data_IF_690817771149
#
_entry.id   IF_690817771149
#
_cell.length_a   1.000
_cell.length_b   1.000
_cell.length_c   1.000
_cell.angle_alpha   90.00
_cell.angle_beta   90.00
_cell.angle_gamma   90.00
#
_symmetry.space_group_name_H-M   'P 1'
#
loop_
_entity.id
_entity.type
_entity.pdbx_description
1 polymer ?
#
# COMPACT_ATOMS: atom_id res chain seq x y z
N UNK A 1 2.93 -4.72 -3.65
CA UNK A 1 4.09 -3.97 -3.68
C UNK A 1 5.15 -4.09 -3.60
N UNK A 2 5.45 -4.48 -2.00
CA UNK A 2 6.56 -4.33 -1.69
C UNK A 2 7.63 -5.34 -2.69
N UNK A 3 7.27 -6.44 -3.27
CA UNK A 3 7.70 -7.47 -4.26
C UNK A 3 8.62 -6.61 -5.38
N UNK A 4 7.35 -6.05 -5.81
CA UNK A 4 7.84 -5.27 -7.21
C UNK A 4 8.57 -4.25 -6.65
N UNK A 5 9.03 -3.41 -5.71
CA UNK A 5 10.41 -2.50 -5.49
C UNK A 5 11.51 -2.90 -5.21
N UNK A 6 11.15 -3.92 -4.40
CA UNK A 6 12.41 -5.10 -4.32
C UNK A 6 12.68 -5.76 -5.92
N UNK A 7 12.19 -6.05 -6.46
CA UNK A 7 12.09 -6.63 -7.51
C UNK A 7 12.75 -5.85 -8.91
N UNK A 8 12.28 -4.69 -8.96
CA UNK A 8 12.31 -3.53 -10.19
C UNK A 8 11.13 -3.64 -10.82
N UNK A 9 11.95 -5.05 -11.79
CA UNK A 9 10.97 -5.44 -12.90
C UNK A 9 10.21 -6.59 -11.88
N UNK A 10 9.37 -7.37 -12.36
CA UNK A 10 8.50 -7.81 -11.61
C UNK A 10 7.47 -9.04 -12.51
N UNK A 11 7.41 -10.24 -12.55
CA UNK A 11 6.17 -10.80 -12.73
C UNK A 11 5.21 -11.14 -12.35
N UNK A 12 3.98 -11.99 -12.31
CA UNK A 12 3.06 -12.79 -11.38
C UNK A 12 3.75 -13.92 -11.22
N UNK A 13 4.45 -14.14 -12.18
CA UNK A 13 5.31 -16.32 -11.15
C UNK A 13 6.35 -15.30 -10.00
N UNK A 14 6.97 -14.20 -9.93
CA UNK A 14 8.33 -13.77 -9.53
C UNK A 14 7.54 -13.21 -8.19
N UNK A 15 6.75 -12.51 -8.14
CA UNK A 15 5.34 -12.23 -7.13
C UNK A 15 5.64 -13.57 -6.06
N UNK A 16 5.24 -14.26 -6.46
CA UNK A 16 4.35 -15.56 -6.45
C UNK A 16 5.16 -16.13 -5.70
N UNK A 17 6.27 -16.86 -6.47
CA UNK A 17 7.51 -16.93 -5.39
C UNK A 17 8.41 -16.35 -4.11
N UNK A 18 8.16 -15.14 -4.66
CA UNK A 18 8.76 -14.73 -3.66
C UNK A 18 8.04 -14.17 -1.96
N UNK A 19 6.58 -14.18 -2.17
CA UNK A 19 5.74 -14.15 -1.41
C UNK A 19 5.45 -15.68 -0.54
N UNK A 20 5.91 -16.40 -1.51
CA UNK A 20 5.60 -18.36 -1.22
C UNK A 20 6.60 -18.34 0.40
N UNK A 21 7.45 -17.72 0.42
CA UNK A 21 8.21 -17.88 1.83
C UNK A 21 7.73 -17.32 3.02
N UNK A 22 6.53 -16.27 2.77
CA UNK A 22 5.82 -15.63 4.17
C UNK A 22 4.33 -16.10 3.85
N UNK A 23 3.81 -16.93 3.21
CA UNK A 23 2.86 -17.53 3.33
C UNK A 23 2.25 -17.83 2.05
N UNK A 24 1.27 -19.29 1.85
CA UNK A 24 1.33 -19.74 0.73
C UNK A 24 -0.03 -18.92 0.05
N UNK A 25 0.27 -17.88 -1.15
CA UNK A 25 -0.99 -17.64 -2.08
C UNK A 25 -0.71 -17.99 -2.99
N UNK A 26 -1.89 -17.88 -3.91
CA UNK A 26 -1.96 -18.57 -5.22
C UNK A 26 -1.44 -17.86 -6.41
N UNK A 27 -1.19 -18.45 -7.50
CA UNK A 27 -0.69 -17.63 -8.38
C UNK A 27 -1.98 -16.38 -8.46
N UNK A 28 -3.42 -17.13 -8.80
CA UNK A 28 -4.29 -16.46 -9.37
C UNK A 28 -4.53 -15.40 -8.23
N UNK A 29 -4.30 -15.80 -7.05
CA UNK A 29 -4.55 -14.24 -6.11
C UNK A 29 -3.47 -13.57 -6.52
N UNK A 30 -2.14 -13.58 -6.74
CA UNK A 30 -1.21 -12.53 -6.87
C UNK A 30 -1.68 -11.51 -8.53
N UNK A 31 -2.20 -12.51 -9.50
CA UNK A 31 -2.28 -12.13 -10.69
C UNK A 31 -3.79 -11.28 -10.27
N UNK A 32 -4.55 -11.70 -9.16
CA UNK A 32 -5.78 -10.79 -9.15
C UNK A 32 -5.26 -9.55 -8.58
N UNK A 33 -4.59 -9.50 -7.69
CA UNK A 33 -3.70 -8.14 -6.86
C UNK A 33 -3.13 -7.13 -7.76
N UNK A 34 -2.09 -7.62 -8.57
CA UNK A 34 -1.15 -7.29 -9.98
C UNK A 34 -2.36 -6.74 -10.60
N UNK A 35 -3.07 -7.65 -10.99
CA UNK A 35 -4.03 -7.18 -12.12
C UNK A 35 -4.64 -5.06 -11.57
N UNK A 36 -5.44 -5.81 -10.42
CA UNK A 36 -5.83 -4.43 -9.54
C UNK A 36 -5.35 -3.61 -9.67
N UNK A 37 -3.69 -3.48 -8.90
CA UNK A 37 -3.09 -2.58 -8.95
C UNK A 37 -2.36 -1.97 -10.46
N UNK A 38 -2.46 -2.75 -11.03
CA UNK A 38 -2.18 -2.10 -12.76
C UNK A 38 -3.38 -0.74 -13.04
N UNK A 39 -4.82 -1.62 -12.93
CA UNK A 39 -5.78 -0.84 -12.87
C UNK A 39 -6.08 0.44 -12.47
N UNK A 40 -5.88 0.31 -11.21
CA UNK A 40 -5.59 1.64 -9.99
C UNK A 40 -4.48 2.66 -10.41
N UNK A 41 -3.56 2.16 -11.34
CA UNK A 41 -2.28 3.04 -11.68
C UNK A 41 -0.90 2.88 -10.95
N UNK A 42 -1.03 1.93 -9.81
CA UNK A 42 0.08 1.28 -8.83
C UNK A 42 1.28 1.23 -9.76
N UNK A 43 0.72 0.38 -10.87
CA UNK A 43 1.81 -0.96 -11.54
C UNK A 43 1.58 -0.39 -12.76
N UNK A 44 2.45 -0.37 -14.08
CA UNK A 44 2.46 -0.31 -15.28
C UNK A 44 2.86 -1.57 -15.49
N UNK A 45 2.14 -1.66 -16.61
CA UNK A 45 2.37 -3.41 -17.71
C UNK A 45 2.79 -3.09 -19.16
N UNK A 46 3.95 -3.78 -19.02
CA UNK A 46 4.06 -4.17 -20.64
C UNK A 46 4.08 -5.76 -21.05
N UNK A 47 4.22 -6.10 -22.52
CA UNK A 47 4.31 -7.87 -22.89
C UNK A 47 5.74 -7.56 -23.17
N UNK A 48 6.48 -8.72 -22.81
CA UNK A 48 7.58 -8.71 -23.23
C UNK A 48 7.41 -10.61 -23.44
N UNK A 49 7.30 -10.60 -24.60
CA UNK A 49 6.86 -12.44 -25.48
C UNK A 49 5.72 -12.87 -25.06
N UNK A 50 5.78 -14.05 -24.33
CA UNK A 50 4.56 -14.32 -23.41
C UNK A 50 4.13 -14.13 -22.38
N UNK A 51 4.43 -12.70 -21.88
CA UNK A 51 4.49 -12.71 -20.16
C UNK A 51 4.12 -11.36 -19.96
N UNK A 52 3.50 -11.02 -19.18
CA UNK A 52 3.78 -9.14 -18.65
C UNK A 52 4.46 -8.99 -17.23
N UNK A 53 5.43 -8.08 -17.54
CA UNK A 53 6.11 -7.63 -17.15
C UNK A 53 5.72 -6.41 -16.00
N UNK A 54 5.56 -6.50 -14.47
CA UNK A 54 5.41 -5.14 -14.23
C UNK A 54 6.42 -4.45 -13.79
N UNK A 55 6.19 -2.96 -13.19
CA UNK A 55 6.99 -2.27 -12.87
C UNK A 55 6.42 -1.51 -11.69
N UNK A 56 6.61 -0.87 -10.46
CA UNK A 56 6.04 0.44 -10.13
C UNK A 56 6.33 1.65 -10.83
N UNK A 57 4.67 2.23 -10.69
CA UNK A 57 4.02 3.18 -11.65
C UNK A 57 4.30 4.23 -10.60
N UNK A 58 4.29 3.93 -9.26
CA UNK A 58 4.12 5.01 -8.05
C UNK A 58 6.03 5.02 -6.88
N UNK A 59 6.10 5.77 -6.52
CA UNK A 59 6.75 5.77 -5.29
C UNK A 59 6.33 5.42 -3.93
N UNK A 60 7.10 4.43 -3.23
CA UNK A 60 6.95 3.78 -2.74
C UNK A 60 6.20 4.42 -1.11
N UNK A 61 6.54 5.94 -0.85
CA UNK A 61 6.05 6.64 0.31
C UNK A 61 4.63 7.05 0.05
N UNK A 62 4.83 7.58 -1.70
CA UNK A 62 3.14 7.83 -2.20
C UNK A 62 1.96 6.79 -2.44
N UNK A 63 2.64 5.76 -2.16
CA UNK A 63 1.39 4.52 -2.03
C UNK A 63 1.14 4.16 -0.91
N UNK A 64 2.37 3.93 0.10
CA UNK A 64 2.05 4.23 1.16
C UNK A 64 0.83 5.20 1.75
N UNK A 65 1.07 6.25 1.28
CA UNK A 65 0.40 7.51 1.88
C UNK A 65 -1.24 6.96 1.25
N UNK A 66 -1.68 6.85 -0.08
CA UNK A 66 -2.41 6.31 -0.70
C UNK A 66 -3.14 5.28 0.37
N UNK A 67 -2.49 4.15 0.41
CA UNK A 67 -2.29 3.07 1.51
C UNK A 67 -3.60 3.13 2.54
N UNK A 68 -2.83 4.11 3.34
CA UNK A 68 -3.23 4.62 4.76
C UNK A 68 -4.02 5.40 4.78
N UNK A 69 -4.20 6.45 3.94
CA UNK A 69 -5.47 7.11 3.96
C UNK A 69 -7.33 6.46 3.26
N UNK A 70 -6.94 5.53 2.58
CA UNK A 70 -7.73 4.72 2.20
C UNK A 70 -8.15 3.77 3.32
N UNK A 71 -7.20 3.23 4.50
CA UNK A 71 -7.75 2.66 5.70
C UNK A 71 -8.35 3.06 6.56
N UNK A 72 -7.85 4.70 6.74
CA UNK A 72 -8.22 5.32 7.55
C UNK A 72 -10.02 5.96 7.40
N UNK A 73 -9.95 6.04 6.00
CA UNK A 73 -11.42 6.20 5.62
C UNK A 73 -12.43 5.15 6.33
N UNK A 74 -11.55 3.79 5.40
CA UNK A 74 -12.34 2.61 5.68
C UNK A 74 -13.20 2.33 7.51
N UNK A 75 -12.05 2.78 7.90
CA UNK A 75 -11.97 2.93 9.75
C UNK A 75 -13.30 3.81 10.08
N UNK A 76 -13.19 5.18 9.69
CA UNK A 76 -14.08 5.99 10.12
C UNK A 76 -15.59 5.51 9.25
N UNK A 77 -15.31 5.38 8.13
CA UNK A 77 -16.55 4.65 7.55
C UNK A 77 -17.68 3.80 8.43
N UNK A 78 -16.99 3.29 8.64
CA UNK A 78 -17.24 1.61 9.85
C UNK A 78 -17.67 2.07 10.83
N UNK A 79 -16.79 2.72 11.95
CA UNK A 79 -16.83 3.18 13.67
C UNK A 79 -17.32 4.60 13.64
N UNK A 80 -16.79 5.59 12.58
CA UNK A 80 -17.48 6.65 12.87
C UNK A 80 -16.63 7.54 13.61
N UNK A 81 -17.28 8.11 14.82
CA UNK A 81 -16.56 9.21 16.26
C UNK A 81 -15.50 7.98 16.83
N UNK A 82 -15.89 6.93 17.27
CA UNK A 82 -15.11 5.45 18.36
C UNK A 82 -13.80 5.57 17.32
N UNK A 83 -13.62 5.40 15.69
CA UNK A 83 -12.35 5.61 15.18
C UNK A 83 -11.35 6.94 15.56
N UNK A 84 -11.93 8.03 15.10
CA UNK A 84 -11.38 9.34 15.64
C UNK A 84 -11.31 9.54 17.20
N UNK A 85 -11.67 9.22 17.94
CA UNK A 85 -11.67 8.99 19.27
C UNK A 85 -10.61 8.39 19.60
N UNK A 86 -10.25 7.27 19.38
CA UNK A 86 -8.88 6.20 19.01
C UNK A 86 -7.73 6.94 18.77
N UNK A 87 -7.96 7.44 17.27
CA UNK A 87 -6.69 8.27 16.69
C UNK A 87 -6.32 9.34 17.86
N UNK A 88 -6.99 10.11 18.49
CA UNK A 88 -7.08 11.33 19.28
C UNK A 88 -6.74 10.75 21.11
N UNK A 89 -7.16 9.18 21.47
CA UNK A 89 -6.13 9.16 22.59
C UNK A 89 -4.81 8.93 22.13
N UNK A 90 -4.67 8.14 21.01
CA UNK A 90 -3.24 8.29 20.88
C UNK A 90 -2.13 9.10 20.64
N UNK A 91 -2.58 9.86 19.68
CA UNK A 91 -1.90 11.33 19.83
C UNK A 91 -1.86 12.02 21.01
N UNK A 92 -2.54 12.18 21.85
CA UNK A 92 -2.62 12.87 23.16
C UNK A 92 -1.73 11.74 24.20
N UNK A 93 -1.25 10.52 23.71
CA UNK A 93 -0.30 9.54 24.60
C UNK A 93 1.43 10.06 24.24
N UNK A 94 1.55 10.88 23.06
CA UNK A 94 2.74 11.52 22.10
C UNK A 94 3.51 12.41 22.81
N UNK A 95 4.66 12.80 22.98
CA UNK A 95 5.18 14.01 23.62
C UNK A 95 4.85 14.75 22.83
N UNK A 96 4.71 16.57 23.21
CA UNK A 96 4.53 17.58 22.69
C UNK A 96 5.05 17.96 21.31
N UNK A 97 6.23 17.56 21.22
CA UNK A 97 7.50 17.23 20.15
C UNK A 97 6.99 16.68 19.22
N UNK A 98 6.63 15.43 19.04
CA UNK A 98 5.69 14.21 18.24
C UNK A 98 4.57 15.05 17.34
N UNK A 99 3.53 15.78 18.51
CA UNK A 99 2.24 15.51 18.45
C UNK A 99 2.80 17.37 17.15
N UNK A 100 3.18 18.22 17.87
CA UNK A 100 4.19 18.98 16.69
C UNK A 100 4.65 18.87 15.25
N UNK A 101 4.85 17.75 15.43
CA UNK A 101 5.65 17.27 14.32
C UNK A 101 4.80 16.05 13.31
N UNK A 102 3.53 15.73 13.94
CA UNK A 102 2.47 15.76 12.97
C UNK A 102 1.02 16.04 12.72
N UNK A 103 1.35 16.99 13.32
CA UNK A 103 0.30 18.41 12.95
C UNK A 103 0.61 18.88 11.60
N UNK A 104 1.65 19.23 11.83
CA UNK A 104 2.45 20.11 10.68
C UNK A 104 2.30 18.90 9.19
N UNK A 105 2.69 17.80 9.21
CA UNK A 105 2.62 16.25 8.52
C UNK A 105 1.22 16.84 7.76
N UNK A 106 -0.06 16.51 9.12
CA UNK A 106 -1.14 16.44 7.88
C UNK A 106 -1.74 17.53 7.44
N UNK A 107 -1.25 18.93 7.39
CA UNK A 107 -1.35 20.24 7.26
C UNK A 107 -0.48 20.30 5.59
N UNK A 108 0.08 19.64 5.37
CA UNK A 108 0.81 19.81 4.41
C UNK A 108 0.37 18.76 3.22
N UNK A 109 -0.59 17.80 3.47
CA UNK A 109 -1.30 16.95 2.63
C UNK A 109 -2.52 17.29 2.34
#
# INVERSE_FOLDING_TARGET
>A
MSAVWAQGEATVRSVTDAVAEDGARSYTTILTVMTRLDRKGFLARRREGKRDVYVAAVEQDDYRRARSEAEVDALVDAYGDLALAQFARRFSELDPSHQRALRRRAEVD
#
